data_IF_948477959363
#
_entry.id   IF_948477959363
#
_cell.length_a   1.000
_cell.length_b   1.000
_cell.length_c   1.000
_cell.angle_alpha   90.00
_cell.angle_beta   90.00
_cell.angle_gamma   90.00
#
_symmetry.space_group_name_H-M   'P 1'
#
loop_
_entity.id
_entity.type
_entity.pdbx_description
1 polymer ?
#
# COMPACT_ATOMS: atom_id res chain seq x y z
N UNK A 1 6.58 1.56 -32.50
CA UNK A 1 5.26 2.14 -31.61
C UNK A 1 3.91 1.92 -32.41
N UNK A 2 3.47 1.01 -31.16
CA UNK A 2 1.68 0.84 -31.51
C UNK A 2 0.97 2.19 -31.21
N UNK A 3 0.47 2.18 -32.15
CA UNK A 3 -0.72 3.17 -32.60
C UNK A 3 -1.61 2.80 -31.33
N UNK A 4 -2.14 3.52 -30.46
CA UNK A 4 -3.22 3.99 -29.79
C UNK A 4 -4.62 3.56 -30.39
N UNK A 5 -5.48 2.67 -30.30
CA UNK A 5 -6.68 2.34 -30.37
C UNK A 5 -7.43 3.99 -30.12
N UNK A 6 -8.25 3.79 -30.92
CA UNK A 6 -9.33 4.87 -30.93
C UNK A 6 -10.22 4.90 -29.27
N UNK A 7 -10.57 3.68 -28.68
CA UNK A 7 -10.78 3.15 -27.64
C UNK A 7 -10.54 3.97 -26.45
N UNK A 8 -9.40 3.47 -26.73
CA UNK A 8 -8.22 3.45 -25.70
C UNK A 8 -7.86 4.93 -25.72
N UNK A 9 -7.73 5.85 -26.45
CA UNK A 9 -7.33 7.38 -26.57
C UNK A 9 -9.02 7.79 -25.62
N UNK A 10 -10.14 7.44 -25.86
CA UNK A 10 -11.71 7.88 -25.22
C UNK A 10 -11.37 7.18 -23.83
N UNK A 11 -10.82 6.64 -23.48
CA UNK A 11 -10.69 5.89 -21.81
C UNK A 11 -9.80 6.64 -21.52
N UNK A 12 -8.57 7.12 -21.60
CA UNK A 12 -7.47 7.90 -21.02
C UNK A 12 -7.73 9.31 -21.37
N UNK A 13 -8.68 9.84 -21.88
CA UNK A 13 -9.48 10.93 -22.05
C UNK A 13 -10.59 11.15 -20.38
N UNK A 14 -11.32 10.05 -20.30
CA UNK A 14 -12.01 9.42 -19.36
C UNK A 14 -11.26 9.65 -18.10
N UNK A 15 -10.63 9.05 -17.75
CA UNK A 15 -9.56 8.81 -16.71
C UNK A 15 -8.50 10.36 -16.42
N UNK A 16 -8.46 10.75 -17.22
CA UNK A 16 -7.76 12.42 -17.12
C UNK A 16 -8.87 13.90 -16.53
N UNK A 17 -9.94 13.56 -17.24
CA UNK A 17 -10.72 14.11 -16.98
C UNK A 17 -11.48 13.94 -15.25
N UNK A 18 -11.51 12.37 -15.35
CA UNK A 18 -11.96 12.09 -13.43
C UNK A 18 -10.82 12.45 -12.23
N UNK A 19 -9.17 11.94 -12.74
CA UNK A 19 -8.48 12.74 -12.00
C UNK A 19 -8.07 14.12 -12.24
N UNK A 20 -8.60 14.57 -12.65
CA UNK A 20 -8.50 16.41 -12.57
C UNK A 20 -9.67 17.03 -12.03
N UNK A 21 -10.97 16.42 -11.45
CA UNK A 21 -12.10 16.73 -11.38
C UNK A 21 -11.53 16.17 -9.62
N UNK A 22 -11.59 15.00 -9.28
CA UNK A 22 -10.56 14.59 -8.02
C UNK A 22 -9.57 15.15 -7.69
N UNK A 23 -8.70 15.52 -7.91
CA UNK A 23 -7.56 16.57 -7.75
C UNK A 23 -8.03 18.06 -7.41
N UNK A 24 -8.94 18.80 -7.78
CA UNK A 24 -9.51 19.81 -7.53
C UNK A 24 -10.98 19.76 -6.34
N UNK A 25 -11.67 18.41 -6.55
CA UNK A 25 -11.99 17.73 -4.99
C UNK A 25 -11.53 17.98 -3.65
N UNK A 26 -9.92 17.55 -4.03
CA UNK A 26 -9.15 17.08 -2.83
C UNK A 26 -8.63 18.23 -2.57
N UNK A 27 -7.82 19.11 -3.29
CA UNK A 27 -7.70 21.11 -3.00
C UNK A 27 -8.19 21.44 -2.26
N UNK A 28 -9.59 21.28 -2.31
CA UNK A 28 -10.56 21.98 -0.78
C UNK A 28 -10.67 20.68 0.67
N UNK A 29 -9.81 20.23 0.46
CA UNK A 29 -9.84 19.05 1.83
C UNK A 29 -8.73 19.04 2.61
N UNK A 30 -8.87 18.57 3.66
CA UNK A 30 -7.61 18.45 4.41
C UNK A 30 -6.96 17.59 3.76
N UNK A 31 -5.41 17.42 4.38
CA UNK A 31 -4.41 16.57 3.82
C UNK A 31 -4.96 14.88 4.90
N UNK A 32 -4.87 14.69 5.69
CA UNK A 32 -5.99 13.53 5.87
C UNK A 32 -6.90 12.61 5.16
N UNK A 33 -7.48 13.68 4.52
CA UNK A 33 -9.01 13.17 3.64
C UNK A 33 -8.04 12.62 2.03
N UNK A 34 -6.86 13.59 1.73
CA UNK A 34 -6.20 12.98 1.02
C UNK A 34 -5.21 12.01 0.71
N UNK A 35 -4.40 11.88 1.82
CA UNK A 35 -3.81 10.61 2.69
C UNK A 35 -4.87 9.01 2.49
N UNK A 36 -5.73 9.56 3.12
CA UNK A 36 -6.70 8.63 2.96
C UNK A 36 -7.26 7.88 1.74
N UNK A 37 -7.83 8.55 1.03
CA UNK A 37 -8.13 8.49 -0.05
C UNK A 37 -6.68 8.02 -1.09
N UNK A 38 -5.89 8.36 -1.02
CA UNK A 38 -5.00 7.63 -1.72
C UNK A 38 -4.17 6.07 -1.41
N UNK A 39 -4.65 6.21 -0.40
CA UNK A 39 -4.37 4.84 0.74
C UNK A 39 -4.98 3.69 -0.07
N UNK A 40 -6.29 3.61 0.25
CA UNK A 40 -7.26 3.18 -0.36
C UNK A 40 -7.62 3.16 -1.89
N UNK A 41 -7.10 3.59 -2.40
CA UNK A 41 -6.82 3.68 -3.93
C UNK A 41 -5.48 2.65 -4.34
N UNK A 42 -4.15 2.93 -3.43
CA UNK A 42 -3.17 2.22 -3.32
C UNK A 42 -3.51 0.52 -3.01
N UNK A 43 -3.88 0.81 -1.97
CA UNK A 43 -4.67 -1.00 -1.90
C UNK A 43 -5.43 -1.43 -2.81
N UNK A 44 -6.45 -1.05 -3.41
CA UNK A 44 -7.10 -1.21 -4.60
C UNK A 44 -6.10 -1.59 -5.85
N UNK A 45 -4.90 -0.67 -6.07
CA UNK A 45 -4.05 -1.32 -7.21
C UNK A 45 -2.68 -2.15 -6.42
N UNK A 46 -2.71 -2.64 -5.60
CA UNK A 46 -2.04 -3.81 -5.22
C UNK A 46 -2.02 -5.42 -5.71
N UNK A 47 -2.77 -5.67 -6.13
CA UNK A 47 -3.29 -6.96 -7.21
C UNK A 47 -2.85 -6.54 -8.61
N UNK A 48 -2.52 -5.85 -8.98
CA UNK A 48 -2.03 -5.31 -10.69
C UNK A 48 -0.31 -4.99 -10.59
N UNK A 49 0.57 -4.76 -9.38
CA UNK A 49 1.57 -4.53 -8.95
C UNK A 49 2.42 -5.04 -10.01
N UNK A 50 2.41 -6.54 -10.15
CA UNK A 50 2.93 -7.68 -11.07
C UNK A 50 1.46 -8.68 -11.42
N UNK A 51 1.79 -8.92 -12.80
CA UNK A 51 0.57 -9.30 -13.51
C UNK A 51 1.04 -11.35 -12.93
N UNK A 52 -0.35 -11.75 -13.01
CA UNK A 52 0.05 -13.19 -12.82
C UNK A 52 0.63 -14.05 -13.69
N UNK A 53 1.83 -14.75 -12.82
CA UNK A 53 2.95 -15.38 -13.76
C UNK A 53 2.34 -16.90 -14.75
N UNK A 54 2.92 -16.54 -15.76
CA UNK A 54 3.04 -17.49 -16.65
C UNK A 54 3.09 -19.26 -16.83
N UNK A 55 3.98 -18.95 -15.51
CA UNK A 55 4.44 -20.56 -14.78
C UNK A 55 4.15 -20.47 -13.58
N UNK A 56 3.45 -19.74 -12.90
CA UNK A 56 2.54 -19.87 -11.67
C UNK A 56 3.59 -19.62 -10.09
N UNK A 57 4.99 -19.09 -10.60
CA UNK A 57 5.62 -18.71 -9.86
C UNK A 57 6.49 -16.98 -9.86
N UNK A 58 6.36 -16.18 -9.05
CA UNK A 58 7.21 -14.88 -9.34
C UNK A 58 8.65 -15.01 -9.41
N UNK A 59 9.56 -14.35 -10.49
CA UNK A 59 10.48 -14.30 -10.62
C UNK A 59 11.20 -13.31 -9.18
N UNK A 60 12.37 -13.22 -8.29
CA UNK A 60 12.93 -13.27 -7.56
C UNK A 60 12.83 -10.96 -7.68
N UNK A 61 12.94 -10.53 -8.60
CA UNK A 61 12.64 -9.61 -8.96
C UNK A 61 11.21 -8.92 -8.80
N UNK A 62 9.83 -9.98 -9.17
CA UNK A 62 8.60 -9.73 -9.03
C UNK A 62 8.56 -9.58 -7.65
N UNK A 63 8.66 -10.50 -7.00
CA UNK A 63 8.38 -11.02 -4.91
C UNK A 63 9.23 -9.73 -4.50
N UNK A 64 10.68 -9.46 -4.74
CA UNK A 64 11.02 -8.04 -4.37
C UNK A 64 9.97 -6.43 -4.62
N UNK A 65 9.19 -6.39 -5.84
CA UNK A 65 8.88 -5.57 -6.48
C UNK A 65 6.64 -5.78 -5.14
N UNK A 66 6.70 -7.09 -5.42
CA UNK A 66 5.30 -7.46 -4.49
C UNK A 66 5.62 -6.67 -3.10
N UNK A 67 6.90 -7.42 -2.39
CA UNK A 67 7.02 -6.86 -0.84
C UNK A 67 7.37 -5.48 -0.87
N UNK A 68 8.16 -4.91 -1.63
CA UNK A 68 7.91 -3.19 -1.57
C UNK A 68 6.83 -2.08 -1.57
N UNK A 69 5.85 -2.73 -2.72
CA UNK A 69 4.10 -2.50 -2.75
C UNK A 69 3.22 -2.94 -1.38
N UNK A 70 3.63 -4.11 -0.83
CA UNK A 70 2.99 -4.12 0.65
C UNK A 70 3.55 -3.40 1.80
N UNK A 71 4.92 -2.86 1.88
CA UNK A 71 5.72 -2.05 2.42
C UNK A 71 5.17 -0.50 2.36
N UNK A 72 4.92 -0.15 1.36
CA UNK A 72 4.95 0.95 0.82
C UNK A 72 3.40 1.41 1.37
N UNK A 73 2.39 0.56 1.39
CA UNK A 73 1.06 1.15 2.03
C UNK A 73 0.98 0.54 3.25
N UNK A 74 1.63 -0.27 3.58
CA UNK A 74 1.82 -0.47 5.37
C UNK A 74 1.96 0.75 5.55
N UNK A 75 3.67 1.03 5.45
CA UNK A 75 3.80 2.37 5.69
C UNK A 75 2.90 4.14 5.79
N UNK A 76 2.60 3.82 4.87
CA UNK A 76 2.09 5.16 4.68
C UNK A 76 0.64 4.90 5.57
N UNK A 77 -0.05 3.93 5.39
CA UNK A 77 -1.59 3.76 6.49
C UNK A 77 -0.82 4.22 7.89
N UNK A 78 0.24 3.36 8.07
CA UNK A 78 0.85 3.62 9.99
C UNK A 78 1.06 5.11 10.12
N UNK A 79 1.49 5.72 8.70
CA UNK A 79 2.18 7.03 9.10
C UNK A 79 0.73 8.16 9.44
N UNK A 80 -0.63 7.29 8.60
CA UNK A 80 -1.98 8.37 8.55
C UNK A 80 -2.45 8.56 9.80
N UNK A 81 -2.30 6.95 10.58
CA UNK A 81 -2.63 7.27 12.01
C UNK A 81 -1.59 7.40 12.91
N UNK A 82 -0.30 7.51 12.80
CA UNK A 82 1.07 8.25 13.94
C UNK A 82 1.66 9.07 12.86
N UNK A 83 1.57 10.14 13.60
CA UNK A 83 2.15 11.18 13.05
C UNK A 83 3.80 10.99 13.90
N UNK A 84 4.83 10.01 13.65
CA UNK A 84 5.87 10.03 14.18
C UNK A 84 7.16 10.14 13.31
N UNK A 85 8.55 10.98 13.67
CA UNK A 85 9.43 11.74 12.40
C UNK A 85 10.00 10.38 12.18
N UNK A 86 10.69 9.37 12.97
CA UNK A 86 11.35 8.10 12.58
C UNK A 86 10.46 7.60 11.64
N UNK A 87 9.09 7.13 11.24
CA UNK A 87 8.16 6.53 10.66
C UNK A 87 8.51 7.77 9.10
N UNK A 88 8.30 9.20 9.05
CA UNK A 88 8.24 10.03 7.81
C UNK A 88 9.75 9.20 7.22
N UNK A 89 11.06 9.00 8.22
CA UNK A 89 12.25 9.24 7.69
C UNK A 89 12.08 7.89 7.12
N UNK A 90 11.62 6.47 7.43
CA UNK A 90 11.73 5.40 6.94
C UNK A 90 11.02 5.64 5.64
N UNK A 91 9.91 5.79 5.30
CA UNK A 91 9.05 5.62 4.21
C UNK A 91 10.12 6.87 3.00
N UNK A 92 10.47 7.92 3.34
CA UNK A 92 11.25 8.54 2.92
C UNK A 92 12.25 7.58 1.81
N UNK A 93 13.18 6.83 3.05
CA UNK A 93 14.06 5.80 2.53
C UNK A 93 13.96 4.61 1.67
N UNK A 94 12.57 4.44 2.38
CA UNK A 94 12.04 3.55 1.24
C UNK A 94 11.67 3.66 0.25
N UNK A 95 11.20 4.94 -0.36
CA UNK A 95 10.72 5.58 -1.55
C UNK A 95 12.08 6.14 -2.27
N UNK A 96 13.27 6.43 -1.77
CA UNK A 96 14.44 6.93 -2.60
C UNK A 96 14.71 5.84 -2.97
N UNK A 97 14.98 4.13 -2.80
CA UNK A 97 15.82 3.33 -3.43
C UNK A 97 14.46 2.75 -4.32
N UNK A 98 13.11 3.25 -4.46
CA UNK A 98 12.15 2.21 -5.51
C UNK A 98 12.68 2.31 -7.08
N UNK A 99 12.86 1.68 -7.77
CA UNK A 99 13.07 1.51 -8.82
C UNK A 99 12.04 2.55 -9.92
N UNK A 100 12.46 3.37 -10.20
CA UNK A 100 11.22 4.36 -11.24
C UNK A 100 10.83 3.56 -12.59
N UNK A 101 11.03 2.34 -12.83
CA UNK A 101 10.83 1.83 -14.09
C UNK A 101 9.71 0.51 -13.81
N UNK A 102 8.57 0.97 -12.16
CA UNK A 102 7.54 0.02 -12.31
C UNK A 102 6.05 0.06 -12.81
N UNK A 103 5.13 -0.83 -12.66
CA UNK A 103 3.97 -0.79 -13.52
C UNK A 103 3.46 0.51 -12.83
N UNK A 104 1.92 0.96 -13.83
CA UNK A 104 0.82 2.00 -13.10
C UNK A 104 0.77 1.72 -11.75
N UNK A 105 0.46 0.29 -11.76
CA UNK A 105 -0.13 -0.47 -10.28
C UNK A 105 1.27 0.04 -9.45
N UNK A 106 2.20 -0.09 -8.82
CA UNK A 106 3.76 0.00 -8.67
C UNK A 106 3.73 1.36 -8.28
N UNK A 107 3.62 2.96 -9.54
CA UNK A 107 3.27 3.75 -9.12
C UNK A 107 2.35 3.98 -8.19
N UNK A 108 0.90 3.65 -8.28
CA UNK A 108 -0.33 3.99 -7.70
C UNK A 108 -0.08 3.65 -6.18
N UNK A 109 0.53 2.97 -6.23
CA UNK A 109 1.12 2.08 -4.47
C UNK A 109 2.36 2.91 -3.82
N UNK A 110 3.17 3.74 -4.69
CA UNK A 110 4.21 4.85 -4.57
C UNK A 110 3.41 5.68 -4.13
N UNK A 111 2.69 6.25 -4.95
CA UNK A 111 1.97 7.92 -4.70
C UNK A 111 1.16 8.07 -3.60
N UNK A 112 0.58 6.47 -3.56
CA UNK A 112 -0.20 6.13 -1.94
C UNK A 112 0.70 6.57 -0.88
N UNK A 113 1.64 5.66 -0.45
CA UNK A 113 2.47 6.17 0.16
C UNK A 113 2.90 7.45 0.23
N UNK A 114 3.35 8.16 -0.50
CA UNK A 114 4.02 9.56 -0.45
C UNK A 114 2.84 10.78 0.24
N UNK A 115 0.90 10.29 0.01
CA UNK A 115 0.37 11.03 0.45
C UNK A 115 0.05 11.25 1.91
N UNK A 116 0.94 10.38 2.90
CA UNK A 116 0.94 10.24 4.07
C UNK A 116 2.02 11.37 5.19
N UNK A 117 3.37 11.33 4.73
CA UNK A 117 4.20 12.23 5.18
C UNK A 117 3.67 13.53 6.13
N UNK A 118 3.78 13.73 7.25
CA UNK A 118 3.18 14.89 7.76
C UNK A 118 4.27 16.03 7.63
N UNK A 119 3.84 17.33 7.03
CA UNK A 119 4.87 18.45 6.79
C UNK A 119 4.59 18.70 5.42
N UNK A 120 4.42 17.86 4.08
CA UNK A 120 3.83 18.16 2.80
C UNK A 120 2.88 19.62 2.55
N UNK A 121 3.20 20.20 1.62
CA UNK A 121 2.09 21.20 1.27
C UNK A 121 1.04 19.93 1.06
N UNK A 122 -0.24 20.67 1.40
CA UNK A 122 -1.56 20.31 0.68
C UNK A 122 -1.86 19.62 -0.73
N UNK A 123 -1.37 20.63 -1.48
CA UNK A 123 -1.07 20.89 -3.41
C UNK A 123 -0.40 19.17 -3.37
N UNK A 124 0.52 18.77 -2.74
CA UNK A 124 1.43 17.65 -3.19
C UNK A 124 0.61 16.45 -2.45
N UNK A 125 -0.44 16.29 -1.67
CA UNK A 125 -1.38 15.66 -0.70
C UNK A 125 -2.46 15.29 -1.84
N UNK A 126 -2.73 16.34 -2.79
CA UNK A 126 -3.88 16.36 -3.05
C UNK A 126 -3.19 15.53 -4.97
N UNK A 127 -2.30 15.95 -5.15
CA UNK A 127 -1.75 15.54 -6.17
C UNK A 127 -0.94 14.10 -6.09
N UNK A 128 -0.53 13.64 -5.14
CA UNK A 128 -0.29 12.24 -4.53
C UNK A 128 -1.75 11.18 -5.00
N UNK A 129 -2.61 11.42 -3.98
CA UNK A 129 -3.73 11.08 -4.38
C UNK A 129 -4.24 11.12 -5.87
N UNK A 130 -4.56 11.87 -6.16
CA UNK A 130 -5.51 12.10 -7.66
C UNK A 130 -4.41 11.36 -8.57
N UNK A 131 -2.94 11.90 -8.38
CA UNK A 131 -2.05 10.49 -9.60
C UNK A 131 -2.34 9.09 -9.19
N UNK A 132 -2.21 8.79 -7.78
CA UNK A 132 -2.38 7.51 -7.44
C UNK A 132 -4.07 6.62 -8.13
N UNK A 133 -4.70 7.42 -8.13
CA UNK A 133 -6.46 7.02 -8.40
C UNK A 133 -5.98 6.90 -10.02
N UNK A 134 -5.42 7.50 -10.60
CA UNK A 134 -5.11 7.82 -12.19
C UNK A 134 -4.49 6.24 -12.34
N UNK A 135 -3.74 6.03 -11.53
CA UNK A 135 -2.64 4.98 -12.24
C UNK A 135 -3.01 3.83 -11.72
N UNK A 136 -4.05 3.71 -10.45
CA UNK A 136 -5.05 2.18 -10.10
C UNK A 136 -5.65 2.18 -11.24
N UNK A 137 -6.36 2.88 -11.73
CA UNK A 137 -7.43 2.95 -12.89
C UNK A 137 -6.95 2.56 -14.25
N UNK A 138 -5.94 2.46 -14.72
CA UNK A 138 -4.99 2.63 -15.77
C UNK A 138 -4.51 1.26 -15.77
N UNK A 139 -4.17 0.51 -14.05
CA UNK A 139 -3.32 -0.86 -13.59
C UNK A 139 -4.66 -1.56 -14.50
N UNK A 140 -5.87 -1.18 -13.48
CA UNK A 140 -6.81 -2.18 -13.78
C UNK A 140 -7.45 -2.26 -15.36
N UNK A 141 -7.20 -0.98 -16.03
CA UNK A 141 -7.69 -1.09 -17.40
C UNK A 141 -7.03 -2.09 -18.14
N UNK A 142 -5.71 -1.91 -18.04
CA UNK A 142 -4.62 -2.98 -18.89
C UNK A 142 -4.68 -4.20 -18.38
N UNK A 143 -5.11 -4.70 -17.29
CA UNK A 143 -5.81 -6.26 -16.54
C UNK A 143 -6.94 -6.64 -17.07
N UNK A 144 -7.60 -6.05 -17.90
CA UNK A 144 -8.95 -6.94 -17.93
C UNK A 144 -9.41 -6.14 -19.42
N UNK A 145 -10.48 -6.90 -19.72
CA UNK A 145 -12.04 -6.63 -20.64
C UNK A 145 -13.26 -6.08 -19.85
N UNK A 146 -12.70 -5.13 -18.20
CA UNK A 146 -13.75 -4.84 -17.44
C UNK A 146 -13.76 -3.12 -17.58
N UNK A 147 -15.16 -2.99 -17.74
CA UNK A 147 -15.59 -1.41 -17.66
C UNK A 147 -14.73 -0.29 -16.51
N UNK A 148 -13.69 0.01 -17.37
CA UNK A 148 -13.09 1.49 -16.87
C UNK A 148 -13.61 1.91 -15.83
N UNK A 149 -14.67 2.11 -14.80
CA UNK A 149 -15.60 2.53 -13.99
C UNK A 149 -15.24 2.21 -12.46
N UNK A 150 -14.97 0.81 -12.27
CA UNK A 150 -14.79 0.37 -11.16
C UNK A 150 -13.81 0.93 -9.76
N UNK A 151 -12.71 1.02 -9.93
CA UNK A 151 -12.18 2.01 -8.83
C UNK A 151 -12.72 3.77 -9.12
N UNK A 152 -13.02 3.91 -9.93
CA UNK A 152 -13.75 5.80 -9.75
C UNK A 152 -15.37 5.41 -8.67
N UNK A 153 -15.67 4.25 -8.94
CA UNK A 153 -17.32 4.14 -8.51
C UNK A 153 -16.73 4.05 -6.70
N UNK A 154 -15.54 3.52 -6.18
CA UNK A 154 -15.29 3.17 -4.98
C UNK A 154 -14.48 4.16 -4.34
N UNK A 155 -14.25 5.06 -5.73
CA UNK A 155 -13.62 6.40 -5.14
C UNK A 155 -14.95 7.66 -4.95
N UNK A 156 -15.61 7.32 -5.26
CA UNK A 156 -17.18 7.84 -5.05
C UNK A 156 -17.61 7.57 -3.59
N UNK A 157 -17.42 6.35 -3.50
CA UNK A 157 -18.31 6.10 -2.20
C UNK A 157 -17.21 6.57 -1.40
N UNK A 158 -15.93 6.37 -1.88
CA UNK A 158 -15.31 6.98 -0.66
C UNK A 158 -15.45 8.52 -0.24
N UNK A 159 -15.80 8.99 -0.88
CA UNK A 159 -15.64 10.59 -1.05
C UNK A 159 -17.26 10.82 -0.67
N UNK A 160 -18.23 10.35 -0.58
CA UNK A 160 -19.74 10.29 -0.11
C UNK A 160 -20.04 10.01 1.16
N UNK A 161 -18.42 8.91 2.03
CA UNK A 161 -18.60 8.88 3.79
C UNK A 161 -17.72 9.43 3.80
N UNK A 162 -16.82 10.04 3.37
CA UNK A 162 -16.81 11.17 3.92
C UNK A 162 -16.97 12.63 4.31
N UNK A 163 -17.69 12.92 3.53
CA UNK A 163 -18.93 13.89 3.58
C UNK A 163 -19.66 13.86 5.22
N UNK A 164 -20.05 12.46 5.41
CA UNK A 164 -20.84 12.20 6.51
C UNK A 164 -20.08 12.08 7.59
N UNK A 165 -18.79 11.99 7.54
CA UNK A 165 -17.94 11.42 8.63
C UNK A 165 -16.76 12.23 9.21
N UNK A 166 -16.92 12.62 10.97
CA UNK A 166 -16.27 13.74 11.02
C UNK A 166 -14.93 13.28 11.23
N UNK A 167 -14.34 12.14 11.23
CA UNK A 167 -13.19 11.46 10.97
C UNK A 167 -12.82 10.75 9.73
N UNK A 168 -12.07 11.11 8.94
CA UNK A 168 -11.58 10.42 7.48
C UNK A 168 -10.93 9.25 7.93
N UNK A 169 -9.90 9.00 8.78
CA UNK A 169 -8.73 7.81 9.04
C UNK A 169 -9.56 6.50 9.89
N UNK A 170 -10.85 6.67 9.95
CA UNK A 170 -11.78 5.37 10.18
C UNK A 170 -11.94 4.73 8.66
N UNK A 171 -12.12 5.33 8.23
CA UNK A 171 -12.61 4.81 6.24
C UNK A 171 -11.34 3.99 6.48
N UNK A 172 -9.96 4.21 6.48
CA UNK A 172 -8.74 3.23 6.46
C UNK A 172 -9.39 1.50 6.98
N UNK A 173 -9.85 1.59 8.02
CA UNK A 173 -10.52 0.17 8.63
C UNK A 173 -12.03 -0.45 7.96
N UNK A 174 -12.70 0.35 7.17
CA UNK A 174 -13.88 0.09 6.65
C UNK A 174 -13.18 -1.08 5.53
N UNK A 175 -14.32 -1.60 4.69
CA UNK A 175 -14.24 -2.32 4.09
C UNK A 175 -13.75 -1.69 2.80
N UNK A 176 -12.68 -2.55 1.87
CA UNK A 176 -12.49 -1.70 0.63
C UNK A 176 -13.27 -1.28 -0.19
N UNK A 177 -14.45 -2.23 -0.87
CA UNK A 177 -15.83 -2.61 -1.35
C UNK A 177 -16.88 -1.92 -0.60
N UNK A 178 -17.38 -0.86 -0.10
CA UNK A 178 -18.83 -0.88 0.46
C UNK A 178 -20.06 -1.15 0.48
N UNK A 179 -20.50 -1.32 -1.17
CA UNK A 179 -21.48 -1.38 -1.84
C UNK A 179 -21.70 -2.93 -2.14
N UNK A 180 -20.98 -3.93 -2.17
CA UNK A 180 -21.04 -5.48 -2.40
C UNK A 180 -21.38 -6.26 -1.75
N UNK A 181 -22.82 -6.70 -2.00
CA UNK A 181 -23.46 -7.51 -0.84
C UNK A 181 -23.07 -9.15 -0.63
N UNK A 182 -21.97 -9.39 -1.57
CA UNK A 182 -21.43 -10.93 -1.27
C UNK A 182 -20.60 -11.36 -0.58
N UNK A 183 -20.39 -12.29 -0.18
CA UNK A 183 -19.17 -12.66 0.61
C UNK A 183 -17.99 -12.60 -0.29
N UNK A 184 -17.29 -11.71 -0.18
CA UNK A 184 -16.04 -11.42 -1.38
C UNK A 184 -16.49 -10.48 -2.30
N UNK A 185 -17.13 -9.44 -2.06
CA UNK A 185 -17.39 -8.23 -2.55
C UNK A 185 -16.35 -7.27 -3.21
N UNK A 186 -15.36 -8.10 -3.54
CA UNK A 186 -14.31 -7.67 -4.38
C UNK A 186 -14.58 -7.50 -5.83
N UNK A 187 -14.62 -6.28 -6.84
CA UNK A 187 -14.89 -6.59 -8.38
C UNK A 187 -13.71 -7.51 -8.79
N UNK A 188 -14.16 -8.02 -10.22
CA UNK A 188 -13.07 -8.19 -11.10
C UNK A 188 -13.33 -7.07 -12.00
N UNK A 189 -11.72 -6.94 -11.97
CA UNK A 189 -10.68 -7.96 -12.25
C UNK A 189 -10.00 -8.64 -10.89
N UNK A 190 -10.06 -7.43 -10.08
CA UNK A 190 -9.64 -7.06 -8.65
C UNK A 190 -9.70 -8.28 -8.10
N UNK A 191 -10.83 -8.93 -7.81
CA UNK A 191 -10.67 -10.69 -7.05
C UNK A 191 -9.94 -11.52 -7.88
N UNK A 192 -9.87 -12.01 -9.28
CA UNK A 192 -9.28 -12.65 -9.61
C UNK A 192 -7.78 -12.39 -9.77
N UNK A 193 -7.36 -11.00 -9.98
CA UNK A 193 -6.07 -10.52 -9.90
C UNK A 193 -4.92 -10.99 -8.47
N UNK A 194 -6.29 -10.57 -7.62
CA UNK A 194 -5.67 -11.00 -6.02
C UNK A 194 -5.28 -12.29 -5.68
N UNK A 195 -6.90 -13.26 -5.99
CA UNK A 195 -6.51 -14.59 -5.94
C UNK A 195 -5.06 -15.58 -6.68
N UNK A 196 -4.62 -14.98 -7.76
CA UNK A 196 -3.97 -15.09 -8.60
C UNK A 196 -2.79 -15.01 -7.76
N UNK A 197 -2.50 -13.43 -7.04
CA UNK A 197 -1.16 -13.32 -6.39
C UNK A 197 -1.26 -13.93 -5.09
N UNK A 198 -2.35 -13.95 -4.68
CA UNK A 198 -2.37 -14.91 -3.47
C UNK A 198 -1.69 -16.44 -3.25
N UNK A 199 -1.99 -17.15 -4.28
CA UNK A 199 -2.25 -18.53 -4.77
C UNK A 199 -0.74 -18.71 -4.69
N UNK A 200 0.03 -17.81 -5.55
CA UNK A 200 1.62 -18.36 -6.18
C UNK A 200 2.14 -17.75 -5.30
N UNK A 201 1.86 -16.56 -4.27
CA UNK A 201 2.84 -16.26 -2.95
C UNK A 201 2.94 -17.10 -2.02
N UNK A 202 1.59 -17.89 -1.76
CA UNK A 202 1.46 -18.99 -0.69
C UNK A 202 1.68 -20.18 -1.21
N UNK A 203 2.05 -20.80 -2.47
CA UNK A 203 2.80 -21.47 -2.86
C UNK A 203 3.84 -21.62 -2.93
N UNK A 204 4.70 -20.83 -2.85
CA UNK A 204 6.27 -20.08 -3.12
C UNK A 204 7.10 -20.06 -1.74
N UNK A 205 6.54 -19.50 -0.50
CA UNK A 205 6.78 -19.57 0.76
C UNK A 205 5.66 -19.59 1.65
N UNK A 206 5.78 -20.29 2.46
CA UNK A 206 4.63 -19.77 4.15
C UNK A 206 4.80 -18.71 4.56
N UNK A 207 6.08 -18.04 4.43
CA UNK A 207 6.34 -16.28 5.05
C UNK A 207 5.88 -15.46 4.10
N UNK A 208 5.19 -15.76 2.84
CA UNK A 208 3.95 -14.38 2.61
C UNK A 208 2.91 -14.46 3.38
N UNK A 209 2.17 -15.54 3.99
CA UNK A 209 0.89 -15.70 4.60
C UNK A 209 1.03 -14.64 5.14
N UNK A 210 1.59 -14.15 5.75
CA UNK A 210 1.87 -12.32 6.81
C UNK A 210 1.43 -11.42 6.31
N UNK A 211 1.94 -11.18 4.89
CA UNK A 211 1.48 -10.26 3.89
C UNK A 211 -0.28 -10.65 2.94
N UNK A 212 -0.02 -11.29 2.67
CA UNK A 212 -1.33 -12.15 2.13
C UNK A 212 -2.21 -12.24 3.23
N UNK A 213 -2.16 -12.19 4.26
CA UNK A 213 -3.27 -12.44 5.42
C UNK A 213 -3.81 -10.83 5.45
N UNK A 214 -2.82 -10.33 5.93
CA UNK A 214 -2.60 -8.46 6.58
C UNK A 214 -3.51 -7.80 5.13
N UNK A 215 -3.68 -8.22 3.81
CA UNK A 215 -3.92 -7.13 2.51
C UNK A 215 -5.43 -7.91 2.71
N UNK A 216 -5.54 -8.89 3.04
CA UNK A 216 -6.91 -9.55 3.50
C UNK A 216 -7.76 -8.86 4.47
N UNK A 217 -7.36 -8.68 5.72
CA UNK A 217 -7.94 -8.51 6.69
C UNK A 217 -8.07 -6.84 6.18
N UNK A 218 -7.21 -6.09 5.55
CA UNK A 218 -7.31 -4.67 4.45
C UNK A 218 -8.88 -4.55 3.95
N UNK A 219 -8.60 -5.47 2.94
CA UNK A 219 -9.73 -5.64 1.95
C UNK A 219 -11.55 -5.85 2.60
N UNK A 220 -11.36 -6.57 3.67
CA UNK A 220 -12.34 -6.91 4.28
C UNK A 220 -12.73 -5.83 5.48
N UNK A 221 -12.07 -4.57 5.90
CA UNK A 221 -12.19 -4.28 6.88
C UNK A 221 -12.01 -4.31 8.44
N UNK A 222 -11.09 -5.89 8.09
CA UNK A 222 -11.00 -5.83 9.88
C UNK A 222 -10.08 -4.85 10.55
N UNK A 223 -10.26 -4.52 11.86
CA UNK A 223 -9.70 -3.62 12.92
C UNK A 223 -8.06 -3.99 12.74
N UNK A 224 -7.67 -2.93 12.65
CA UNK A 224 -6.39 -2.60 12.02
C UNK A 224 -5.24 -3.53 13.52
N UNK A 225 -4.32 -4.62 13.35
CA UNK A 225 -3.87 -5.00 14.54
C UNK A 225 -3.44 -3.64 15.45
N UNK A 226 -2.40 -4.00 16.48
CA UNK A 226 -1.68 -3.17 17.13
C UNK A 226 -0.17 -2.29 16.52
N UNK A 227 -0.18 -1.07 16.95
CA UNK A 227 0.86 -0.65 15.84
C UNK A 227 2.13 -1.01 15.62
N UNK A 228 2.49 -1.51 16.92
CA UNK A 228 4.01 -2.46 16.85
C UNK A 228 3.76 -3.45 15.86
N UNK A 229 2.90 -4.67 15.71
CA UNK A 229 2.31 -5.45 14.61
C UNK A 229 2.74 -5.16 13.49
N UNK A 230 2.29 -3.77 13.16
CA UNK A 230 2.06 -3.45 11.81
C UNK A 230 3.58 -2.44 11.32
N UNK A 231 4.05 -2.46 12.56
CA UNK A 231 5.32 -2.02 12.30
C UNK A 231 6.44 -3.21 12.25
N UNK A 232 6.53 -4.17 12.68
CA UNK A 232 6.96 -5.32 12.41
C UNK A 232 6.82 -5.51 11.27
N UNK A 233 5.22 -5.81 10.57
CA UNK A 233 5.34 -5.88 9.13
C UNK A 233 6.13 -5.41 8.32
N UNK A 234 6.28 -4.13 8.55
CA UNK A 234 6.40 -2.98 7.24
C UNK A 234 8.43 -2.91 7.11
N UNK A 235 8.88 -3.35 8.46
CA UNK A 235 10.12 -3.69 8.84
C UNK A 235 11.07 -5.07 8.72
N UNK A 236 10.12 -5.92 8.56
CA UNK A 236 10.91 -7.34 8.55
C UNK A 236 10.79 -8.27 7.46
N UNK A 237 11.79 -9.11 7.13
CA UNK A 237 11.74 -9.90 6.38
C UNK A 237 10.57 -10.87 6.68
N UNK A 238 10.24 -11.65 5.61
CA UNK A 238 9.10 -12.74 5.46
C UNK A 238 9.07 -13.44 6.79
N UNK A 239 10.36 -14.16 6.82
CA UNK A 239 10.70 -15.43 7.90
C UNK A 239 10.98 -14.80 9.61
N UNK A 240 11.22 -13.64 9.60
CA UNK A 240 11.51 -12.95 10.64
C UNK A 240 10.18 -12.76 11.37
N UNK A 241 8.83 -12.83 10.48
CA UNK A 241 7.86 -12.56 11.28
C UNK A 241 6.89 -13.57 11.77
N UNK A 242 7.31 -14.59 11.00
CA UNK A 242 6.82 -15.90 11.88
C UNK A 242 7.30 -16.79 13.19
N UNK A 243 8.74 -16.01 13.22
CA UNK A 243 9.53 -15.75 14.74
C UNK A 243 8.79 -14.29 15.82
N UNK A 244 8.44 -13.77 14.98
CA UNK A 244 7.75 -12.04 15.65
C UNK A 244 6.23 -12.37 16.67
N UNK A 245 5.64 -13.61 15.76
CA UNK A 245 4.35 -13.87 16.30
C UNK A 245 4.47 -14.75 17.78
N UNK A 246 5.51 -14.96 17.85
CA UNK A 246 5.72 -15.32 19.37
C UNK A 246 6.00 -14.72 20.35
N UNK A 247 4.96 -13.96 21.31
CA UNK A 247 5.16 -13.15 21.97
C UNK A 247 5.98 -13.42 23.47
N UNK A 248 6.54 -14.27 23.37
CA UNK A 248 7.41 -15.10 24.45
C UNK A 248 8.84 -14.00 24.59
N UNK A 249 9.36 -13.77 25.93
CA UNK A 249 10.85 -12.90 25.45
C UNK A 249 11.97 -13.89 24.75
N UNK A 250 11.97 -15.51 24.69
CA UNK A 250 12.68 -15.79 23.49
C UNK A 250 12.15 -14.98 21.85
N UNK A 251 11.20 -15.05 21.82
CA UNK A 251 10.64 -14.46 20.21
C UNK A 251 11.49 -13.32 20.05
N UNK A 252 10.87 -12.36 21.03
CA UNK A 252 11.58 -11.25 21.44
C UNK A 252 13.09 -10.39 21.52
N UNK A 253 14.04 -11.91 21.90
CA UNK A 253 15.09 -11.22 21.87
C UNK A 253 16.10 -11.81 20.65
N UNK A 254 15.46 -13.37 19.93
CA UNK A 254 15.52 -13.45 18.62
C UNK A 254 15.30 -12.21 17.46
N UNK A 255 14.00 -11.72 18.03
CA UNK A 255 14.11 -10.54 17.35
C UNK A 255 15.00 -9.60 17.12
N UNK A 256 15.23 -9.40 18.66
CA UNK A 256 16.19 -7.83 18.48
C UNK A 256 17.74 -8.17 17.90
N UNK A 257 18.08 -9.31 18.33
CA UNK A 257 18.82 -9.83 17.06
C UNK A 257 19.11 -9.69 15.55
N UNK A 258 17.89 -10.50 15.31
CA UNK A 258 17.89 -10.22 13.68
C UNK A 258 17.69 -8.81 13.17
N UNK A 259 17.31 -7.93 13.60
CA UNK A 259 16.88 -6.37 13.37
C UNK A 259 18.70 -6.07 13.26
N UNK A 260 19.22 -5.78 14.31
CA UNK A 260 20.48 -6.17 14.66
C UNK A 260 21.31 -6.05 13.62
N UNK A 261 21.33 -7.52 13.14
CA UNK A 261 21.78 -8.10 12.10
C UNK A 261 21.67 -8.00 10.81
N UNK A 262 20.51 -7.81 10.48
CA UNK A 262 19.78 -7.37 9.26
C UNK A 262 20.03 -5.68 8.61
N UNK A 263 20.99 -5.30 9.88
CA UNK A 263 21.62 -3.72 9.94
C UNK A 263 22.26 -3.65 8.41
N UNK A 264 22.75 -4.65 7.94
CA UNK A 264 24.06 -5.13 6.75
C UNK A 264 23.18 -4.76 5.44
N UNK A 265 21.58 -5.24 5.34
CA UNK A 265 20.98 -6.17 3.95
C UNK A 265 20.54 -4.31 3.19
N UNK A 266 20.67 -3.23 3.38
CA UNK A 266 20.17 -1.92 3.00
C UNK A 266 21.72 -1.54 2.41
N UNK A 267 22.13 -1.93 1.35
CA UNK A 267 23.05 -2.00 0.30
C UNK A 267 23.13 -0.58 -0.23
N UNK A 268 22.68 0.09 -0.16
CA UNK A 268 22.58 1.96 -0.53
C UNK A 268 23.15 3.00 0.26
N UNK A 269 22.92 2.64 1.79
CA UNK A 269 23.30 3.46 2.45
C UNK A 269 23.03 3.03 3.99
N UNK A 270 24.19 1.61 4.63
CA UNK A 270 24.15 1.92 5.85
C UNK A 270 23.63 2.57 7.18
N UNK A 271 24.72 3.59 6.62
CA UNK A 271 24.82 4.45 7.52
C UNK A 271 23.03 5.39 8.25
N UNK A 272 22.42 5.47 7.49
CA UNK A 272 21.27 6.09 7.45
C UNK A 272 20.14 4.34 7.97
N UNK A 273 19.86 3.74 7.19
CA UNK A 273 19.33 2.44 7.70
C UNK A 273 19.92 1.94 9.13
N UNK A 274 20.95 2.26 9.59
CA UNK A 274 21.39 1.45 11.00
C UNK A 274 20.73 2.67 12.03
N UNK A 275 21.30 4.28 11.31
CA UNK A 275 20.52 5.08 12.41
C UNK A 275 18.95 5.06 12.45
N UNK A 276 18.16 5.07 11.69
CA UNK A 276 17.03 4.73 11.56
C UNK A 276 16.31 3.50 12.44
N UNK A 277 16.99 2.32 12.31
CA UNK A 277 16.63 1.23 12.97
C UNK A 277 16.62 1.54 14.41
N UNK A 278 17.97 2.17 14.82
CA UNK A 278 18.43 2.26 16.14
C UNK A 278 17.22 3.20 16.74
N UNK A 279 17.26 4.54 16.54
CA UNK A 279 15.97 5.13 16.93
C UNK A 279 14.64 4.80 16.77
N UNK A 280 14.30 3.56 16.27
CA UNK A 280 13.12 2.78 16.58
C UNK A 280 13.07 1.73 17.14
N UNK A 281 14.09 0.89 17.53
CA UNK A 281 14.06 0.57 18.99
C UNK A 281 14.45 1.22 20.17
N UNK A 282 14.60 2.44 19.76
CA UNK A 282 14.85 3.46 21.30
C UNK A 282 13.40 3.57 21.39
N UNK A 283 12.63 4.25 20.46
CA UNK A 283 10.58 4.85 20.91
C UNK A 283 10.26 3.31 20.89
N UNK A 284 10.47 1.96 20.60
CA UNK A 284 9.56 1.26 21.27
C UNK A 284 9.91 0.61 22.87
N UNK A 285 11.01 1.08 23.42
CA UNK A 285 11.74 0.54 24.35
C UNK A 285 10.92 2.23 24.96
N UNK A 286 11.05 3.28 24.78
CA UNK A 286 9.91 4.09 25.82
C UNK A 286 8.91 4.05 25.52
N UNK A 287 8.16 3.50 24.47
CA UNK A 287 6.71 2.86 24.62
C UNK A 287 6.31 1.80 25.46
N UNK A 288 7.27 1.14 26.10
CA UNK A 288 7.13 0.21 27.18
C UNK A 288 7.35 0.62 28.62
N UNK A 289 7.76 1.80 28.52
CA UNK A 289 7.63 2.42 30.41
C UNK A 289 6.69 3.04 30.16
#
# INVERSE_FOLDING_TARGET
>A
MSTLTEVEREHLHDVRVKRDALWAWLGAQSQEVSTVIALRVGFRALPFVVQKPAEGRFSPKEGQTIVSAFRYIALGRLQARRRNLALNMFATLLNSVSDKNGSSATAAVREASRSAPSGSPLESSADAASNAASRAAMAAMFSATSPAGAPWDAIAADRAWIATSDDPLVLLDAPMWPNRASAGGVPEPYASQWEAMRAALDDEDTSWRVWTAWYQDRLWGAPAAADHVEYLRITMMPDAMARAEDPSPDGLQRWTADIQGNQGLVKGSPKKANRVAAMLVDELEDARS
#
